data_IF_589790280222
#
_entry.id   IF_589790280222
#
_cell.length_a   1.000
_cell.length_b   1.000
_cell.length_c   1.000
_cell.angle_alpha   90.00
_cell.angle_beta   90.00
_cell.angle_gamma   90.00
#
_symmetry.space_group_name_H-M   'P 1'
#
loop_
_entity.id
_entity.type
_entity.pdbx_description
1 polymer ?
#
# COMPACT_ATOMS: atom_id res chain seq x y z
N UNK A 1 23.01 36.38 3.75
CA UNK A 1 24.28 36.73 4.61
C UNK A 1 23.98 35.69 5.27
N UNK A 2 25.02 34.46 4.59
CA UNK A 2 26.55 33.78 4.42
C UNK A 2 26.52 33.42 5.78
N UNK A 3 27.19 31.93 6.18
CA UNK A 3 27.98 31.35 5.37
C UNK A 3 28.20 30.01 6.01
N UNK A 4 28.31 28.57 5.38
CA UNK A 4 29.29 27.58 5.26
C UNK A 4 29.04 26.50 6.69
N UNK A 5 28.74 24.97 6.80
CA UNK A 5 29.80 24.20 6.14
C UNK A 5 30.78 23.81 6.99
N UNK A 6 30.44 22.01 7.05
CA UNK A 6 31.78 21.63 7.67
C UNK A 6 31.41 19.96 7.33
N UNK A 7 31.60 19.89 6.11
CA UNK A 7 32.03 17.83 6.09
C UNK A 7 33.36 17.95 6.85
N UNK A 8 33.46 16.67 7.39
CA UNK A 8 34.76 16.05 7.43
C UNK A 8 34.72 14.24 7.00
N UNK A 9 35.33 13.92 6.48
CA UNK A 9 35.29 12.52 5.57
C UNK A 9 36.18 11.90 6.74
N UNK A 10 35.59 10.83 7.17
CA UNK A 10 36.30 9.22 7.40
C UNK A 10 35.81 7.83 6.45
N UNK A 11 36.58 7.56 5.59
CA UNK A 11 36.66 6.69 4.74
C UNK A 11 37.06 5.51 5.67
N UNK A 12 36.10 4.45 5.51
CA UNK A 12 36.41 3.25 6.28
C UNK A 12 35.39 2.44 5.40
N UNK A 13 35.84 1.41 4.07
CA UNK A 13 35.41 0.81 3.36
C UNK A 13 35.26 -0.65 3.86
N UNK A 14 34.18 -0.93 4.18
CA UNK A 14 33.35 -2.78 4.18
C UNK A 14 32.60 -2.75 3.34
N UNK A 15 32.84 -3.77 2.56
CA UNK A 15 32.37 -3.86 1.05
C UNK A 15 31.95 -5.36 1.71
N UNK A 16 30.39 -5.58 1.79
CA UNK A 16 29.51 -6.61 1.80
C UNK A 16 28.17 -6.44 1.67
N UNK A 17 27.23 -5.91 0.91
CA UNK A 17 25.79 -5.75 0.87
C UNK A 17 25.61 -6.75 -0.62
N UNK A 18 25.22 -7.91 -0.13
CA UNK A 18 24.27 -8.74 -1.25
C UNK A 18 23.53 -8.49 -1.83
N UNK A 19 23.65 -7.87 -3.01
CA UNK A 19 22.59 -7.28 -4.09
C UNK A 19 21.99 -8.53 -4.52
N UNK A 20 20.56 -8.54 -4.20
CA UNK A 20 19.60 -9.61 -4.87
C UNK A 20 19.44 -8.83 -6.29
N UNK A 21 19.83 -10.10 -7.09
CA UNK A 21 19.98 -9.45 -8.58
C UNK A 21 18.69 -8.61 -9.37
N UNK A 22 19.90 -7.81 -9.77
CA UNK A 22 19.10 -6.66 -10.43
C UNK A 22 19.08 -7.53 -11.64
N UNK A 23 18.31 -7.81 -11.82
CA UNK A 23 17.78 -8.40 -13.65
C UNK A 23 17.60 -7.11 -14.02
N UNK A 24 18.45 -6.22 -14.95
CA UNK A 24 17.63 -5.46 -16.10
C UNK A 24 17.28 -6.13 -17.22
N UNK A 25 15.71 -6.04 -17.01
CA UNK A 25 14.88 -6.27 -17.50
C UNK A 25 14.58 -4.96 -18.47
N UNK A 26 14.93 -5.26 -19.73
CA UNK A 26 14.80 -3.94 -20.77
C UNK A 26 13.04 -3.79 -20.53
N UNK A 27 12.59 -2.92 -20.04
CA UNK A 27 11.31 -2.73 -20.03
C UNK A 27 10.95 -1.61 -21.22
N UNK A 28 10.34 -1.69 -22.40
CA UNK A 28 9.91 -0.93 -22.77
C UNK A 28 8.87 -0.19 -22.55
N UNK A 29 8.94 1.17 -22.25
CA UNK A 29 8.01 2.50 -22.02
C UNK A 29 6.82 2.20 -22.15
N UNK A 30 6.67 1.51 -23.79
CA UNK A 30 5.16 1.30 -24.33
C UNK A 30 4.77 0.29 -23.17
N UNK A 31 5.15 -1.11 -22.73
CA UNK A 31 4.91 -1.94 -22.18
C UNK A 31 3.78 -1.66 -20.81
N UNK A 32 5.38 -0.46 -20.27
CA UNK A 32 4.64 -0.29 -18.42
C UNK A 32 4.04 0.82 -18.44
N UNK A 33 3.23 1.69 -19.49
CA UNK A 33 2.18 2.37 -19.78
C UNK A 33 0.76 1.99 -20.49
N UNK A 34 0.85 0.61 -21.18
CA UNK A 34 -0.27 -0.01 -21.01
C UNK A 34 -0.42 -1.07 -19.67
N UNK A 35 0.79 -1.56 -19.20
CA UNK A 35 0.33 -2.06 -18.18
C UNK A 35 -0.85 -1.54 -17.34
N UNK A 36 0.13 0.31 -16.71
CA UNK A 36 -0.73 1.01 -15.95
C UNK A 36 -2.09 1.56 -16.31
N UNK A 37 -2.27 1.21 -17.46
CA UNK A 37 -3.42 2.05 -17.99
C UNK A 37 -4.55 0.27 -17.72
N UNK A 38 -4.02 -0.60 -17.15
CA UNK A 38 -5.23 -1.75 -17.20
C UNK A 38 -5.64 -1.44 -15.77
N UNK A 39 -5.10 -1.14 -14.79
CA UNK A 39 -5.13 -0.70 -13.22
C UNK A 39 -6.35 -0.09 -13.06
N UNK A 40 -7.26 0.19 -12.32
CA UNK A 40 -8.19 0.81 -11.60
C UNK A 40 -8.29 0.90 -10.15
N UNK A 41 -6.82 2.25 -9.97
CA UNK A 41 -6.27 2.35 -8.98
C UNK A 41 -7.91 3.95 -8.56
N UNK A 42 -7.76 3.83 -7.16
CA UNK A 42 -8.88 5.13 -6.93
C UNK A 42 -8.26 5.41 -5.20
N UNK A 43 -8.68 6.45 -5.53
CA UNK A 43 -8.76 6.87 -3.56
C UNK A 43 -9.81 6.47 -2.86
N UNK A 44 -9.65 5.49 -1.97
CA UNK A 44 -11.02 5.44 -1.06
C UNK A 44 -10.67 6.37 0.31
N UNK A 45 -11.67 5.50 0.80
CA UNK A 45 -12.14 6.24 2.36
C UNK A 45 -12.57 5.21 3.76
N UNK A 46 -11.80 4.87 4.47
CA UNK A 46 -11.91 4.02 5.25
C UNK A 46 -13.30 4.47 6.28
N UNK A 47 -14.51 4.04 5.97
CA UNK A 47 -15.54 3.93 6.99
C UNK A 47 -15.15 3.38 8.23
N UNK A 48 -15.05 2.05 7.81
CA UNK A 48 -14.89 1.20 9.28
C UNK A 48 -14.00 0.23 8.91
N UNK A 49 -13.22 -0.01 9.93
CA UNK A 49 -12.36 -0.98 10.13
C UNK A 49 -12.27 -1.77 11.47
N UNK A 50 -12.42 -3.07 11.13
CA UNK A 50 -12.00 -4.37 12.34
C UNK A 50 -11.43 -5.49 12.12
N UNK A 51 -11.32 -6.19 13.30
CA UNK A 51 -10.24 -7.42 13.02
C UNK A 51 -11.17 -8.78 12.88
N UNK A 52 -10.80 -9.36 11.55
CA UNK A 52 -11.55 -10.31 11.17
C UNK A 52 -11.77 -11.41 12.31
N UNK A 53 -12.67 -11.90 12.27
CA UNK A 53 -13.35 -13.35 13.62
C UNK A 53 -12.66 -14.23 13.65
N UNK A 54 -12.45 -15.10 11.98
CA UNK A 54 -11.45 -15.87 11.98
C UNK A 54 -10.05 -15.90 11.36
N UNK A 55 -9.79 -14.76 11.89
CA UNK A 55 -8.67 -14.60 11.12
C UNK A 55 -7.37 -13.48 11.66
N UNK A 56 -6.56 -13.89 12.66
CA UNK A 56 -5.91 -13.07 13.34
C UNK A 56 -4.84 -11.86 12.62
N UNK A 57 -5.23 -12.55 11.20
CA UNK A 57 -3.97 -11.28 10.51
C UNK A 57 -4.79 -10.86 9.64
N UNK A 58 -5.88 -10.60 10.09
CA UNK A 58 -6.83 -9.70 8.85
C UNK A 58 -7.32 -8.75 9.47
N UNK A 59 -7.92 -7.46 9.16
CA UNK A 59 -8.80 -6.79 9.06
C UNK A 59 -10.15 -6.82 7.73
N UNK A 60 -10.59 -6.63 8.40
CA UNK A 60 -12.17 -6.31 7.41
C UNK A 60 -12.71 -4.75 7.19
N UNK A 61 -12.36 -4.60 5.86
CA UNK A 61 -12.70 -2.49 6.47
C UNK A 61 -13.76 -2.69 5.37
N UNK A 62 -15.16 -1.63 5.76
CA UNK A 62 -16.12 -0.77 4.89
C UNK A 62 -15.44 0.45 3.80
N UNK A 63 -15.29 0.18 2.99
CA UNK A 63 -14.45 1.14 2.03
C UNK A 63 -14.78 2.01 1.09
N UNK A 64 -15.36 3.26 0.82
CA UNK A 64 -15.80 4.32 0.32
C UNK A 64 -14.89 4.56 -0.70
N UNK A 65 -14.95 4.16 -2.55
CA UNK A 65 -14.11 4.27 -3.09
C UNK A 65 -14.96 5.24 -4.31
N UNK A 66 -15.86 5.80 -3.96
CA UNK A 66 -17.37 6.42 -4.65
C UNK A 66 -18.30 5.99 -5.79
N UNK A 67 -18.69 4.94 -5.48
CA UNK A 67 -19.64 3.96 -5.73
C UNK A 67 -20.76 4.13 -4.38
N UNK A 68 -22.05 3.67 -5.26
CA UNK A 68 -23.51 3.80 -4.34
C UNK A 68 -23.67 3.01 -3.07
N UNK A 69 -22.30 1.50 -2.57
CA UNK A 69 -22.27 1.27 -1.56
C UNK A 69 -21.03 0.79 -1.42
N UNK A 70 -20.46 1.12 -0.09
CA UNK A 70 -19.23 1.12 0.21
C UNK A 70 -18.68 -0.86 0.02
N UNK A 71 -17.65 -0.63 -0.25
CA UNK A 71 -16.81 -2.27 -0.52
C UNK A 71 -16.37 -2.73 0.67
N UNK A 72 -16.54 -4.08 0.73
CA UNK A 72 -16.22 -4.69 1.86
C UNK A 72 -14.38 -5.31 1.37
N UNK A 73 -13.09 -4.82 1.86
CA UNK A 73 -11.97 -5.07 1.35
C UNK A 73 -11.70 -5.66 2.89
N UNK A 74 -10.43 -6.97 2.66
CA UNK A 74 -10.13 -7.64 3.56
C UNK A 74 -8.38 -7.11 3.62
N UNK A 75 -7.56 -6.38 4.54
CA UNK A 75 -6.27 -6.05 4.61
C UNK A 75 -5.75 -6.90 5.02
N UNK A 76 -4.20 -8.00 5.34
CA UNK A 76 -3.66 -8.17 5.76
C UNK A 76 -2.58 -7.13 6.98
N UNK A 77 -3.19 -6.66 7.34
CA UNK A 77 -2.21 -4.90 8.12
C UNK A 77 -1.94 -5.30 9.36
N UNK A 78 -2.97 -6.05 10.32
CA UNK A 78 -3.06 -6.40 11.69
C UNK A 78 -1.92 -6.54 12.83
N UNK A 79 -0.27 -6.92 11.72
CA UNK A 79 0.96 -7.29 12.17
C UNK A 79 1.31 -5.85 12.29
N UNK A 80 1.01 -4.92 11.06
CA UNK A 80 1.87 -3.71 10.66
C UNK A 80 1.23 -2.63 11.37
N UNK A 81 0.16 -2.17 11.13
CA UNK A 81 -0.50 -1.43 11.43
C UNK A 81 -1.92 -1.54 12.60
N UNK A 82 -1.39 -0.84 13.69
CA UNK A 82 -2.60 -1.01 15.16
C UNK A 82 -3.84 0.02 14.18
N UNK A 83 -5.71 -1.03 14.46
CA UNK A 83 -6.53 -0.52 13.84
C UNK A 83 -7.01 1.46 14.40
N UNK A 84 -6.77 1.85 15.14
CA UNK A 84 -6.68 3.09 15.32
C UNK A 84 -6.36 3.89 14.28
N UNK A 85 -4.93 3.76 13.67
CA UNK A 85 -4.54 4.22 12.47
C UNK A 85 -4.94 3.71 11.23
N UNK A 86 -5.99 3.24 10.94
CA UNK A 86 -6.50 2.55 9.64
C UNK A 86 -8.05 3.35 9.83
N UNK A 87 -8.61 3.14 10.82
CA UNK A 87 -9.46 3.63 11.09
C UNK A 87 -9.80 5.68 10.71
N UNK A 88 -10.73 5.89 9.67
CA UNK A 88 -11.15 7.02 8.75
C UNK A 88 -9.45 7.76 8.43
N UNK A 89 -8.87 6.78 7.54
CA UNK A 89 -8.06 7.10 6.89
C UNK A 89 -8.35 7.36 5.30
N UNK A 90 -7.86 7.88 4.65
CA UNK A 90 -7.62 8.30 3.07
C UNK A 90 -6.75 7.22 2.81
N UNK A 91 -7.11 5.93 1.84
CA UNK A 91 -6.16 5.18 0.62
C UNK A 91 -6.38 5.25 -0.46
N UNK A 92 -4.99 4.26 -0.71
CA UNK A 92 -4.83 3.55 -2.43
C UNK A 92 -6.05 2.77 -2.61
N UNK A 93 -6.66 2.36 -3.24
CA UNK A 93 -7.69 1.10 -3.52
C UNK A 93 -7.62 0.60 -5.14
N UNK A 94 -6.64 -0.74 -5.00
CA UNK A 94 -7.46 -1.31 -6.26
C UNK A 94 -8.48 -2.05 -6.59
N UNK A 95 -9.42 -1.23 -7.51
CA UNK A 95 -10.98 -1.69 -7.60
C UNK A 95 -10.98 -2.55 -8.89
N UNK A 96 -10.29 -2.57 -9.86
CA UNK A 96 -10.79 -3.90 -10.72
C UNK A 96 -10.14 -5.83 -10.02
N UNK A 97 -10.07 -5.90 -9.07
CA UNK A 97 -9.78 -7.37 -8.78
C UNK A 97 -10.91 -8.14 -8.92
N UNK A 98 -10.76 -9.43 -9.28
CA UNK A 98 -12.00 -10.16 -9.31
C UNK A 98 -12.37 -10.13 -7.64
N UNK A 99 -13.81 -10.49 -7.04
CA UNK A 99 -13.79 -10.64 -5.67
C UNK A 99 -13.30 -12.25 -5.31
N UNK A 100 -12.40 -11.84 -4.04
CA UNK A 100 -11.59 -13.70 -3.60
C UNK A 100 -12.48 -13.41 -2.07
N UNK A 101 -12.70 -14.69 -1.99
CA UNK A 101 -13.30 -14.87 -0.62
C UNK A 101 -11.81 -15.04 0.15
N UNK A 102 -11.87 -14.44 1.56
CA UNK A 102 -10.71 -14.71 2.82
C UNK A 102 -11.45 -14.60 3.89
N UNK A 103 -11.31 -16.31 3.74
CA UNK A 103 -12.07 -16.77 5.13
C UNK A 103 -13.23 -16.44 5.68
N UNK A 104 -13.98 -16.87 4.63
CA UNK A 104 -15.55 -16.64 4.77
C UNK A 104 -15.74 -15.30 4.30
N UNK A 105 -15.69 -14.15 4.00
CA UNK A 105 -15.45 -13.06 4.01
C UNK A 105 -15.30 -12.70 2.56
N UNK A 106 -15.88 -11.95 1.22
CA UNK A 106 -16.20 -11.51 0.24
C UNK A 106 -14.75 -10.40 0.41
N UNK A 107 -13.67 -10.59 0.07
CA UNK A 107 -13.24 -9.26 -0.30
C UNK A 107 -13.19 -8.32 -1.72
N UNK A 108 -13.66 -7.15 -2.15
CA UNK A 108 -14.00 -6.49 -3.40
C UNK A 108 -12.92 -5.45 -4.02
N UNK A 109 -11.72 -5.74 -3.56
CA UNK A 109 -10.63 -4.86 -3.43
C UNK A 109 -9.38 -4.89 -2.73
N UNK A 110 -8.14 -4.46 -2.99
CA UNK A 110 -7.24 -4.20 -2.19
C UNK A 110 -6.54 -2.97 -2.15
N UNK A 111 -6.04 -2.98 -0.74
CA UNK A 111 -5.36 -1.48 -0.27
C UNK A 111 -4.02 -1.99 -0.77
N UNK A 112 -3.46 -0.48 -1.26
CA UNK A 112 -2.12 -0.40 -1.61
C UNK A 112 -1.39 0.14 -0.25
N UNK A 113 -0.40 -0.75 -0.11
CA UNK A 113 0.66 -0.56 0.66
C UNK A 113 2.26 -0.97 -0.20
N UNK A 114 2.80 -0.04 0.43
CA UNK A 114 4.37 -0.03 0.33
C UNK A 114 5.37 -1.01 1.40
N UNK A 115 6.02 -2.01 0.75
CA UNK A 115 7.07 -2.75 2.14
C UNK A 115 8.61 -2.94 1.43
N UNK A 116 9.23 -3.37 2.70
CA UNK A 116 10.52 -3.43 2.68
C UNK A 116 10.80 -4.85 1.69
N UNK A 117 12.23 -5.37 1.03
CA UNK A 117 12.19 -6.58 0.99
C UNK A 117 12.34 -7.61 1.92
N UNK A 118 12.44 -7.46 2.79
CA UNK A 118 12.52 -8.35 4.28
C UNK A 118 10.66 -8.55 4.72
N UNK A 119 10.03 -7.75 4.19
CA UNK A 119 8.12 -7.86 4.19
C UNK A 119 8.07 -7.78 5.68
N UNK A 120 9.13 -6.75 6.76
CA UNK A 120 9.45 -6.42 8.11
C UNK A 120 8.04 -5.02 8.36
N UNK A 121 8.25 -4.52 7.57
CA UNK A 121 8.16 -2.88 7.45
C UNK A 121 7.00 -2.91 6.37
N UNK A 122 5.71 -2.43 6.73
CA UNK A 122 4.70 -2.29 5.91
C UNK A 122 3.67 -0.91 5.75
N UNK A 123 3.58 -0.48 5.00
CA UNK A 123 3.00 1.19 5.10
C UNK A 123 1.73 1.24 4.14
N UNK A 124 1.09 1.69 4.56
CA UNK A 124 -0.27 2.29 3.66
C UNK A 124 0.18 3.26 2.73
N UNK A 125 0.45 3.25 1.17
CA UNK A 125 -0.18 4.24 0.27
C UNK A 125 -0.78 5.61 0.75
N UNK A 126 -0.46 6.82 1.39
CA UNK A 126 -1.55 7.85 1.63
C UNK A 126 -1.79 8.50 0.53
N UNK A 127 -3.04 9.15 -0.12
CA UNK A 127 -2.98 9.96 -0.85
C UNK A 127 -2.86 11.58 -0.58
N UNK A 128 -2.65 12.53 -1.06
CA UNK A 128 -2.34 13.90 -0.64
C UNK A 128 -4.28 14.26 0.12
N UNK A 129 -3.83 14.84 1.35
CA UNK A 129 -5.32 15.22 2.22
C UNK A 129 -6.19 15.90 1.50
N UNK A 130 -5.94 16.53 0.14
CA UNK A 130 -7.06 17.16 -0.58
C UNK A 130 -8.00 15.91 -1.71
N UNK A 131 -7.39 15.15 -1.09
CA UNK A 131 -8.05 13.73 -1.90
C UNK A 131 -9.99 13.15 -1.20
N UNK A 132 -10.62 13.19 -1.77
CA UNK A 132 -11.54 12.80 -0.77
C UNK A 132 -12.11 11.93 -2.09
N UNK A 133 -12.51 10.49 -1.63
CA UNK A 133 -13.54 9.45 -2.33
C UNK A 133 -14.48 10.41 -3.16
N UNK A 134 -14.37 10.39 -4.33
CA UNK A 134 -15.21 10.47 -5.59
C UNK A 134 -16.64 10.35 -5.43
#
# INVERSE_FOLDING_TARGET
MHLLCYCTETAAQDNNIAAAPSTTVDVDDTSIREAANTLDIRVGRILKAWRHEEADSLYVEEVDVGEPEPRTICSGLVKYIPLHLIQDRNVIVLANLKPRNMRGVKSFGMLMAASDAAHENVELLVPPSWCSPW
#
